data_IF_400300353733
#
_entry.id   IF_400300353733
#
_cell.length_a   1.000
_cell.length_b   1.000
_cell.length_c   1.000
_cell.angle_alpha   90.00
_cell.angle_beta   90.00
_cell.angle_gamma   90.00
#
_symmetry.space_group_name_H-M   'P 1'
#
loop_
_entity.id
_entity.type
_entity.pdbx_description
1 polymer ?
#
# COMPACT_ATOMS: atom_id res chain seq x y z
N UNK A 1 1.89 6.43 13.64
CA UNK A 1 0.86 6.14 13.09
C UNK A 1 0.05 6.85 13.15
N UNK A 2 -0.48 7.38 11.90
CA UNK A 2 -1.67 8.74 11.71
C UNK A 2 -2.97 7.86 11.60
N UNK A 3 -4.00 8.69 12.41
CA UNK A 3 -5.94 7.89 12.55
C UNK A 3 -6.03 9.35 11.54
N UNK A 4 -6.80 9.64 10.67
CA UNK A 4 -7.75 9.94 9.91
C UNK A 4 -8.69 9.88 9.86
N UNK A 5 -10.24 10.39 10.34
CA UNK A 5 -11.47 10.71 10.04
C UNK A 5 -11.77 10.90 8.13
N UNK A 6 -12.08 10.39 7.44
CA UNK A 6 -12.45 10.54 6.30
C UNK A 6 -14.04 10.60 6.11
N UNK A 7 -14.90 11.13 5.18
CA UNK A 7 -16.12 11.22 4.32
C UNK A 7 -15.46 10.16 3.32
N UNK A 8 -16.80 9.33 2.31
CA UNK A 8 -16.66 8.97 1.50
C UNK A 8 -16.00 9.91 0.18
N UNK A 9 -15.37 8.89 -0.53
CA UNK A 9 -14.75 9.39 -1.59
C UNK A 9 -13.62 11.02 -1.82
N UNK A 10 -13.22 10.53 -0.13
CA UNK A 10 -11.95 11.29 0.21
C UNK A 10 -10.77 11.02 0.18
N UNK A 11 -9.84 11.33 -0.01
CA UNK A 11 -8.48 10.34 -0.15
C UNK A 11 -7.41 10.69 0.73
N UNK A 12 -6.25 9.77 0.68
CA UNK A 12 -5.17 10.44 1.75
C UNK A 12 -3.89 9.88 0.29
N UNK A 13 -2.70 10.56 0.28
CA UNK A 13 -1.66 10.57 -0.31
C UNK A 13 -0.64 10.46 0.15
N UNK A 14 0.26 9.40 0.19
CA UNK A 14 1.26 9.10 0.18
C UNK A 14 2.34 9.42 -0.35
N UNK A 15 3.16 10.32 0.08
CA UNK A 15 4.09 11.08 -1.07
C UNK A 15 5.60 10.73 -0.57
N UNK A 16 6.66 10.56 -1.26
CA UNK A 16 8.14 10.35 -0.79
C UNK A 16 8.19 9.17 -0.68
N UNK A 17 7.70 8.18 -1.35
CA UNK A 17 7.79 6.43 -1.53
C UNK A 17 9.40 6.32 -1.84
N UNK A 18 9.75 5.34 -1.30
CA UNK A 18 11.22 4.98 -1.97
C UNK A 18 11.28 3.59 -2.47
N UNK A 19 11.88 2.86 -2.89
CA UNK A 19 12.22 1.40 -3.65
C UNK A 19 13.26 1.31 -2.68
N UNK A 20 13.80 -0.42 -2.34
CA UNK A 20 14.74 -0.74 -1.56
C UNK A 20 16.37 -0.05 -2.55
N UNK A 21 16.30 0.55 -3.22
CA UNK A 21 17.39 1.42 -4.03
C UNK A 21 17.62 2.72 -3.93
N UNK A 22 16.23 3.20 -3.19
CA UNK A 22 16.43 4.81 -2.91
C UNK A 22 15.94 5.87 -4.19
N UNK A 23 15.19 4.65 -4.93
CA UNK A 23 14.71 5.86 -5.84
C UNK A 23 13.15 6.19 -5.93
N UNK A 24 12.87 7.19 -5.78
CA UNK A 24 11.54 7.99 -5.89
C UNK A 24 10.67 7.12 -6.32
N UNK A 25 9.27 6.78 -5.93
CA UNK A 25 8.67 6.04 -7.00
C UNK A 25 7.36 6.82 -6.88
N UNK A 26 6.09 7.09 -7.49
CA UNK A 26 5.29 7.60 -7.58
C UNK A 26 4.46 7.44 -6.51
N UNK A 27 3.01 8.93 -5.81
CA UNK A 27 2.51 8.62 -5.02
C UNK A 27 1.57 7.78 -4.79
N UNK A 28 1.31 7.27 -3.68
CA UNK A 28 0.13 6.17 -3.59
C UNK A 28 -0.90 6.94 -3.35
N UNK A 29 -2.03 6.76 -3.86
CA UNK A 29 -3.38 7.38 -3.53
C UNK A 29 -4.45 6.09 -2.72
N UNK A 30 -4.99 6.65 -1.60
CA UNK A 30 -5.94 5.36 -0.83
C UNK A 30 -6.84 6.40 -0.70
N UNK A 31 -8.25 6.23 -1.40
CA UNK A 31 -9.79 6.31 -1.73
C UNK A 31 -10.55 5.39 -0.31
N UNK A 32 -11.43 6.35 0.17
CA UNK A 32 -12.66 5.70 1.27
C UNK A 32 -13.52 5.85 -0.26
N UNK A 33 -14.17 4.43 -0.54
CA UNK A 33 -15.24 4.13 -1.38
C UNK A 33 -16.60 3.87 -0.60
N UNK A 34 -17.58 3.74 -1.41
CA UNK A 34 -18.57 3.35 -0.41
C UNK A 34 -18.51 1.78 0.01
N UNK A 35 -19.58 1.91 0.61
CA UNK A 35 -19.64 0.61 1.94
C UNK A 35 -18.48 0.06 2.13
N UNK A 36 -17.55 0.27 3.26
CA UNK A 36 -16.49 0.98 3.84
C UNK A 36 -15.66 -0.07 3.39
N UNK A 37 -15.34 0.35 1.94
CA UNK A 37 -14.43 -0.02 0.32
C UNK A 37 -13.57 0.49 0.72
N UNK A 38 -11.78 0.38 0.67
CA UNK A 38 -10.61 1.31 0.25
C UNK A 38 -10.71 0.90 -0.67
N UNK A 39 -10.12 1.48 -1.72
CA UNK A 39 -9.43 1.82 -3.13
C UNK A 39 -7.93 2.11 -2.95
N UNK A 40 -7.20 1.36 -3.57
CA UNK A 40 -5.68 1.92 -3.65
C UNK A 40 -4.59 2.40 -4.81
N UNK A 41 -4.41 3.53 -5.24
CA UNK A 41 -4.15 3.66 -6.34
C UNK A 41 -2.47 3.52 -6.22
N UNK A 42 -1.39 2.84 -6.94
CA UNK A 42 -0.07 2.79 -6.46
C UNK A 42 0.37 3.05 -8.28
N UNK A 43 1.82 2.79 -8.73
CA UNK A 43 2.39 2.40 -9.57
C UNK A 43 2.30 1.10 -9.78
N UNK A 44 2.75 0.56 -10.62
CA UNK A 44 2.83 -1.26 -10.65
C UNK A 44 4.25 -2.08 -10.20
N UNK A 45 5.39 -0.79 -9.58
CA UNK A 45 6.22 -1.38 -9.02
C UNK A 45 6.06 -1.28 -7.50
N UNK A 46 4.90 -0.90 -7.43
CA UNK A 46 4.28 -1.41 -5.79
C UNK A 46 3.85 -2.52 -5.23
N UNK A 47 3.72 -3.36 -4.81
CA UNK A 47 3.36 -4.79 -4.11
C UNK A 47 2.53 -4.52 -3.32
N UNK A 48 0.88 -4.36 -3.48
CA UNK A 48 -0.17 -4.10 -2.45
C UNK A 48 -0.15 -5.84 -2.02
N UNK A 49 -0.53 -5.87 -1.03
CA UNK A 49 -1.08 -7.17 -0.35
C UNK A 49 -1.80 -6.67 0.72
N UNK A 50 -2.35 -7.65 1.07
CA UNK A 50 -3.69 -7.92 2.26
C UNK A 50 -2.70 -8.91 2.89
N UNK A 51 -3.17 -8.12 4.54
CA UNK A 51 -2.31 -8.48 5.54
C UNK A 51 -2.23 -10.11 5.53
N UNK A 52 -3.69 -10.74 5.60
CA UNK A 52 -4.04 -12.26 5.57
C UNK A 52 -3.43 -12.61 4.72
N UNK A 53 -3.01 -12.09 3.29
CA UNK A 53 -2.16 -12.86 2.07
C UNK A 53 -1.05 -13.00 2.10
N UNK A 54 -0.37 -12.13 3.37
CA UNK A 54 1.21 -12.03 3.46
C UNK A 54 1.26 -13.67 4.17
N UNK A 55 1.69 -14.13 3.30
CA UNK A 55 2.11 -15.85 3.80
C UNK A 55 3.58 -15.86 2.68
N UNK A 56 3.41 -15.38 1.68
CA UNK A 56 4.99 -14.87 1.20
C UNK A 56 4.81 -13.70 0.76
N UNK A 57 6.09 -12.72 1.40
CA UNK A 57 6.44 -11.18 0.92
C UNK A 57 8.00 -11.30 0.51
N UNK A 58 7.94 -10.70 -0.45
CA UNK A 58 9.12 -10.27 -1.42
C UNK A 58 9.63 -8.73 -0.12
N UNK A 59 10.85 -8.93 0.36
CA UNK A 59 11.55 -8.40 0.50
C UNK A 59 12.91 -7.81 0.38
N UNK A 60 13.53 -6.82 -0.49
CA UNK A 60 14.93 -6.09 -0.85
C UNK A 60 15.14 -7.61 -1.28
N UNK A 61 14.97 -8.59 -2.68
CA UNK A 61 14.23 -8.95 -3.40
C UNK A 61 14.93 -10.98 -3.05
N UNK A 62 14.56 -10.99 -1.87
CA UNK A 62 14.16 -12.19 -1.39
C UNK A 62 12.93 -12.41 -0.73
N UNK A 63 12.43 -13.83 -1.45
CA UNK A 63 11.53 -14.64 -1.29
C UNK A 63 11.30 -14.68 0.56
N UNK A 64 10.23 -14.51 0.94
CA UNK A 64 9.88 -14.91 2.54
C UNK A 64 8.61 -15.56 2.60
N UNK A 65 8.17 -16.10 3.63
CA UNK A 65 7.09 -17.07 3.58
C UNK A 65 6.51 -16.84 5.19
N UNK A 66 5.49 -16.52 4.85
CA UNK A 66 4.14 -16.74 6.15
C UNK A 66 3.89 -18.53 6.06
N UNK A 67 3.94 -18.92 7.23
CA UNK A 67 3.17 -20.24 7.40
C UNK A 67 1.97 -20.19 7.90
N UNK A 68 1.11 -20.78 7.66
CA UNK A 68 0.23 -21.22 7.95
C UNK A 68 -0.33 -21.33 9.52
#
# INVERSE_FOLDING_TARGET
MLYLTRLKDESVVLSGVHDAHGNLLDDIEIVILPNDKVGISADKKITILRKELVQRYFQDGTQKVLQK
#
